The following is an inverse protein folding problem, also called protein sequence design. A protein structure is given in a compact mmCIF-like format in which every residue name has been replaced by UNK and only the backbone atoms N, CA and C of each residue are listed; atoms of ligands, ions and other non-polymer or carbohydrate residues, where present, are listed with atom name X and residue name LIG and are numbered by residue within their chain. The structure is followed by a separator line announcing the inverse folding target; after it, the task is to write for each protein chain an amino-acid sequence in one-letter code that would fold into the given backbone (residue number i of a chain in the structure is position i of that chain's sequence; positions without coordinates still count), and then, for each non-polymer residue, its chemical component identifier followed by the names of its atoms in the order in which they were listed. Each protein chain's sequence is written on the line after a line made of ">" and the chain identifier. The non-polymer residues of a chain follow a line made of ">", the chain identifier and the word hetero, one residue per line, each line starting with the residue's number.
data_IF_190616522750
#
_entry.id   IF_190616522750
#
_cell.length_a   1.000
_cell.length_b   1.000
_cell.length_c   1.000
_cell.angle_alpha   90.00
_cell.angle_beta   90.00
_cell.angle_gamma   90.00
#
_symmetry.space_group_name_H-M   'P 1'
#
loop_
_entity.id
_entity.type
_entity.pdbx_description
1 polymer ?
#
# COMPACT_ATOMS: atom_id res chain seq x y z
N UNK A 1 -37.24 -14.74 46.90
CA UNK A 1 -36.49 -13.22 47.23
C UNK A 1 -35.33 -13.22 46.92
N UNK A 2 -35.11 -13.21 46.18
CA UNK A 2 -34.01 -11.54 46.06
C UNK A 2 -32.85 -11.75 45.88
N UNK A 3 -31.68 -11.49 45.22
CA UNK A 3 -30.14 -10.92 44.91
C UNK A 3 -29.21 -12.34 45.12
N UNK A 4 -28.31 -12.22 43.97
CA UNK A 4 -27.78 -11.46 43.22
C UNK A 4 -27.28 -12.26 41.78
N UNK A 5 -28.16 -10.80 40.65
CA UNK A 5 -27.03 -10.09 40.00
C UNK A 5 -25.55 -10.14 39.34
N UNK A 6 -25.26 -10.15 38.48
CA UNK A 6 -24.09 -10.25 37.90
C UNK A 6 -22.84 -11.30 37.89
N UNK A 7 -23.10 -11.97 37.16
CA UNK A 7 -21.83 -13.05 36.62
C UNK A 7 -22.47 -12.86 34.87
N UNK A 8 -22.22 -11.54 34.47
CA UNK A 8 -22.11 -11.19 33.24
C UNK A 8 -21.44 -9.91 33.21
N UNK A 9 -19.99 -10.08 32.97
CA UNK A 9 -19.06 -9.31 33.02
C UNK A 9 -17.83 -9.76 32.67
N UNK A 10 -16.95 -9.53 32.08
CA UNK A 10 -15.58 -9.69 31.69
C UNK A 10 -14.46 -10.36 31.42
N UNK A 11 -14.92 -11.05 30.39
CA UNK A 11 -13.63 -11.42 29.66
C UNK A 11 -13.65 -10.65 28.22
N UNK A 12 -13.54 -9.42 27.87
CA UNK A 12 -13.19 -8.73 26.77
C UNK A 12 -12.62 -9.39 26.18
N UNK A 13 -12.81 -9.72 24.90
CA UNK A 13 -11.83 -10.54 23.55
C UNK A 13 -10.99 -9.07 23.39
N UNK A 14 -9.67 -8.84 24.40
CA UNK A 14 -8.68 -8.21 23.32
C UNK A 14 -8.53 -8.65 22.24
N UNK A 15 -8.66 -8.65 21.25
CA UNK A 15 -8.20 -8.75 19.79
C UNK A 15 -7.49 -7.70 19.76
N UNK A 16 -5.88 -8.22 20.55
CA UNK A 16 -5.21 -7.01 19.63
C UNK A 16 -4.96 -7.48 18.50
N UNK A 17 -5.31 -6.55 17.37
CA UNK A 17 -5.46 -6.43 15.91
C UNK A 17 -3.91 -5.78 16.11
N UNK A 18 -3.05 -6.54 16.20
CA UNK A 18 -1.66 -6.64 15.56
C UNK A 18 -1.85 -5.53 14.36
N UNK A 19 -1.58 -4.12 14.41
CA UNK A 19 -1.34 -3.34 13.24
C UNK A 19 -0.17 -3.86 13.21
N UNK A 20 0.17 -4.83 12.27
CA UNK A 20 1.27 -4.97 11.16
C UNK A 20 1.44 -3.53 11.34
N UNK A 21 2.54 -2.71 11.45
CA UNK A 21 3.49 -1.87 10.52
C UNK A 21 3.96 -2.52 9.29
N UNK A 22 2.92 -2.05 8.42
CA UNK A 22 3.06 -2.38 7.04
C UNK A 22 4.70 -1.83 6.76
N UNK A 23 5.87 -2.41 6.29
CA UNK A 23 7.06 -2.46 5.93
C UNK A 23 6.75 -1.19 4.85
N UNK A 24 7.25 -0.06 4.39
CA UNK A 24 7.12 0.89 3.63
C UNK A 24 8.11 0.16 2.44
N UNK A 25 9.12 -0.34 2.49
CA UNK A 25 9.29 -1.29 1.33
C UNK A 25 8.99 -2.58 1.23
N UNK A 26 7.70 -3.20 2.30
CA UNK A 26 7.04 -4.47 1.46
C UNK A 26 5.56 -3.63 0.90
N UNK A 27 5.17 -2.44 1.21
CA UNK A 27 4.34 -1.72 0.68
C UNK A 27 4.42 -1.34 -0.49
N UNK A 28 5.59 -1.10 -0.87
CA UNK A 28 5.82 -0.83 -2.10
C UNK A 28 6.36 -1.59 -2.85
N UNK A 29 6.74 -2.67 -2.55
CA UNK A 29 6.57 -3.71 -3.11
C UNK A 29 5.55 -4.26 -3.98
N UNK A 30 4.44 -4.54 -3.23
CA UNK A 30 3.07 -5.13 -3.57
C UNK A 30 2.68 -3.61 -4.49
N UNK A 31 2.63 -2.19 -3.92
CA UNK A 31 2.62 -1.40 -5.22
C UNK A 31 3.05 -1.38 -6.82
N UNK A 32 4.40 -1.74 -6.53
CA UNK A 32 5.23 -1.70 -8.04
C UNK A 32 4.54 -3.04 -8.48
N UNK A 33 4.32 -4.60 -7.96
CA UNK A 33 3.73 -5.70 -8.43
C UNK A 33 2.37 -5.65 -9.46
N UNK A 34 1.74 -4.57 -8.20
CA UNK A 34 0.30 -4.20 -8.76
C UNK A 34 0.10 -2.93 -9.90
N UNK A 35 0.95 -2.26 -10.08
CA UNK A 35 1.34 -1.48 -11.05
C UNK A 35 1.88 -1.95 -12.51
N UNK A 36 2.79 -3.25 -12.78
CA UNK A 36 2.71 -3.85 -13.44
C UNK A 36 2.15 -5.14 -14.06
N UNK A 37 1.19 -5.48 -12.91
CA UNK A 37 0.09 -6.18 -13.25
C UNK A 37 -1.00 -5.06 -14.33
N UNK A 38 -1.09 -4.08 -13.81
CA UNK A 38 -1.97 -2.74 -14.76
C UNK A 38 -1.43 -2.95 -16.08
N UNK A 39 -0.16 -2.44 -15.77
CA UNK A 39 0.46 -2.02 -17.65
C UNK A 39 0.44 -3.18 -18.32
N UNK A 40 0.47 -4.48 -17.83
CA UNK A 40 0.56 -5.20 -18.65
C UNK A 40 -1.19 -5.87 -19.08
N UNK A 41 -1.82 -5.13 -17.87
CA UNK A 41 -3.74 -5.82 -18.49
C UNK A 41 -4.05 -4.05 -19.62
N UNK A 42 -3.18 -3.07 -19.20
CA UNK A 42 -3.47 -1.77 -20.14
C UNK A 42 -2.90 -1.69 -21.57
N UNK A 43 -1.83 -2.71 -21.59
CA UNK A 43 -1.44 -2.97 -22.70
C UNK A 43 -1.89 -4.37 -23.08
N UNK A 44 -3.04 -5.05 -22.93
CA UNK A 44 -3.86 -6.35 -23.34
C UNK A 44 -4.94 -6.52 -23.98
N UNK A 45 -4.51 -5.74 -25.36
CA UNK A 45 -4.80 -6.08 -26.64
C UNK A 45 -4.02 -6.76 -27.97
N UNK A 46 -2.78 -5.68 -27.40
CA UNK A 46 -1.90 -6.06 -28.47
C UNK A 46 -1.37 -7.12 -28.03
N UNK A 47 -1.11 -8.08 -29.07
CA UNK A 47 -0.67 -9.07 -29.58
C UNK A 47 1.16 -8.76 -29.06
N UNK A 48 1.79 -8.42 -27.95
CA UNK A 48 3.22 -8.46 -27.46
C UNK A 48 3.91 -10.41 -27.71
N UNK A 49 4.74 -10.76 -28.45
CA UNK A 49 5.31 -11.70 -28.64
C UNK A 49 5.82 -12.00 -27.04
N UNK A 50 5.83 -13.90 -26.21
CA UNK A 50 6.43 -13.55 -25.16
C UNK A 50 7.35 -12.62 -24.56
N UNK A 51 8.59 -12.69 -25.95
CA UNK A 51 9.99 -11.95 -25.69
C UNK A 51 9.70 -10.62 -25.57
N UNK A 52 8.73 -10.18 -26.07
CA UNK A 52 8.42 -8.74 -26.22
C UNK A 52 7.81 -8.19 -24.62
N UNK A 53 6.70 -9.57 -23.96
CA UNK A 53 6.46 -9.12 -22.84
C UNK A 53 7.34 -8.69 -22.00
N UNK A 54 8.25 -9.47 -21.73
CA UNK A 54 9.89 -10.10 -20.76
C UNK A 54 10.49 -8.73 -20.99
N UNK A 55 10.74 -8.24 -22.08
CA UNK A 55 11.73 -6.72 -22.24
C UNK A 55 10.84 -5.71 -21.48
N UNK A 56 9.33 -5.79 -21.50
CA UNK A 56 8.52 -4.65 -20.99
C UNK A 56 8.74 -5.26 -19.19
N UNK A 57 8.31 -6.22 -18.57
CA UNK A 57 8.31 -6.57 -17.31
C UNK A 57 9.67 -6.46 -17.15
N UNK A 58 11.09 -6.63 -17.44
CA UNK A 58 12.28 -6.14 -17.12
C UNK A 58 12.61 -4.75 -16.88
N UNK A 59 12.19 -3.91 -18.01
CA UNK A 59 11.83 -2.34 -17.85
C UNK A 59 11.39 -1.71 -16.59
N UNK A 60 10.47 -2.59 -15.96
CA UNK A 60 9.36 -2.07 -15.21
C UNK A 60 9.58 -2.54 -13.92
N UNK A 61 10.42 -3.98 -14.20
CA UNK A 61 11.28 -4.04 -12.74
C UNK A 61 12.31 -2.98 -12.21
N UNK A 62 13.04 -2.99 -13.35
CA UNK A 62 14.19 -2.02 -13.03
C UNK A 62 14.07 -0.81 -12.53
N UNK A 63 12.70 -0.16 -13.54
CA UNK A 63 11.68 0.95 -12.79
C UNK A 63 11.71 1.31 -11.43
N UNK A 64 10.73 -0.18 -10.94
CA UNK A 64 10.55 -0.46 -9.54
C UNK A 64 11.96 -0.16 -8.72
N UNK A 65 13.15 -1.23 -8.50
CA UNK A 65 14.13 -1.16 -8.10
C UNK A 65 14.52 0.40 -7.97
N UNK A 66 14.88 1.13 -9.05
CA UNK A 66 15.07 2.63 -9.00
C UNK A 66 14.36 3.20 -7.71
N UNK A 67 13.11 3.34 -7.59
CA UNK A 67 12.72 4.01 -6.97
C UNK A 67 12.21 3.25 -5.22
N UNK A 68 12.83 1.95 -5.25
CA UNK A 68 12.52 1.19 -3.86
C UNK A 68 13.85 1.59 -3.18
N UNK A 69 15.01 1.99 -4.16
CA UNK A 69 16.43 2.75 -3.54
C UNK A 69 16.30 3.96 -3.11
N UNK A 70 15.27 4.82 -3.72
CA UNK A 70 15.18 6.27 -2.66
C UNK A 70 14.36 5.63 -1.17
N UNK A 71 13.52 4.87 -0.86
CA UNK A 71 13.29 4.23 0.64
C UNK A 71 14.72 3.52 1.45
N UNK A 72 15.53 3.04 0.66
CA UNK A 72 16.37 2.41 1.18
C UNK A 72 17.35 3.25 2.56
N UNK A 73 16.71 4.69 2.30
CA UNK A 73 17.95 5.31 3.22
C UNK A 73 16.74 5.94 3.98
N UNK A 74 15.63 6.01 4.08
CA UNK A 74 14.13 6.21 5.22
C UNK A 74 14.75 5.36 6.30
N UNK A 75 14.66 6.05 7.25
CA UNK A 75 14.26 5.41 8.55
C UNK A 75 13.22 5.07 8.77
N UNK A 76 12.68 4.09 9.64
CA UNK A 76 11.83 3.32 10.06
C UNK A 76 11.14 3.97 10.95
N UNK A 77 11.89 4.96 11.97
CA UNK A 77 11.51 5.94 13.03
C UNK A 77 10.82 7.10 12.21
N UNK A 78 11.30 7.57 10.98
CA UNK A 78 10.74 8.91 10.62
C UNK A 78 9.18 8.86 10.67
N UNK A 79 9.11 10.30 11.35
CA UNK A 79 7.12 10.03 11.28
C UNK A 79 6.14 9.86 10.12
N UNK A 80 6.86 10.03 9.22
CA UNK A 80 6.24 9.67 7.83
C UNK A 80 5.92 8.82 7.40
N UNK A 81 6.90 7.50 7.81
CA UNK A 81 7.42 6.60 7.52
C UNK A 81 5.90 5.75 7.50
N UNK A 82 5.33 4.87 8.44
CA UNK A 82 4.10 4.36 8.46
C UNK A 82 3.06 4.79 8.20
N UNK A 83 2.74 6.06 7.61
CA UNK A 83 1.21 6.86 6.67
C UNK A 83 1.79 6.39 5.49
N UNK A 84 3.15 6.56 4.60
CA UNK A 84 3.48 6.63 3.22
C UNK A 84 2.85 5.19 3.21
N UNK A 85 3.71 4.38 3.91
CA UNK A 85 3.69 2.80 3.88
C UNK A 85 1.73 2.35 3.63
N UNK A 86 1.19 2.66 4.85
CA UNK A 86 -0.37 2.71 4.69
C UNK A 86 -0.81 3.36 3.16
N UNK A 87 -0.71 4.52 2.76
CA UNK A 87 -0.59 4.80 1.33
C UNK A 87 -0.50 3.77 0.28
N UNK A 88 0.56 3.84 -0.09
CA UNK A 88 0.93 2.49 -0.97
C UNK A 88 -0.02 1.30 -1.01
N UNK A 89 0.02 0.90 0.54
CA UNK A 89 -1.12 -0.12 0.62
C UNK A 89 -2.48 -0.66 0.00
N UNK A 90 -2.87 0.93 0.31
CA UNK A 90 -4.09 1.29 0.19
C UNK A 90 -4.69 1.36 -1.19
N UNK A 91 -3.21 2.15 -2.42
CA UNK A 91 -3.35 2.20 -3.43
C UNK A 91 -3.80 0.77 -4.36
N UNK A 92 -2.46 -0.13 -3.63
CA UNK A 92 -2.20 -1.46 -4.38
C UNK A 92 -3.65 -2.25 -4.52
N UNK A 93 -4.85 -2.21 -3.63
CA UNK A 93 -5.86 -2.64 -3.72
C UNK A 93 -7.03 -1.80 -4.63
N UNK A 94 -6.42 -0.99 -5.37
CA UNK A 94 -7.90 -0.48 -6.30
C UNK A 94 -7.35 -1.23 -7.35
N UNK A 95 -8.62 -1.18 -8.41
CA UNK A 95 -8.50 -1.95 -9.61
C UNK A 95 -7.67 -0.95 -10.34
N UNK A 96 -7.04 -1.95 -11.65
CA UNK A 96 -6.51 -0.72 -12.33
C UNK A 96 -7.04 0.08 -13.19
N UNK A 97 -8.17 0.29 -13.58
CA UNK A 97 -9.02 1.73 -14.37
C UNK A 97 -8.79 2.52 -12.90
N UNK A 98 -9.06 2.24 -11.50
CA UNK A 98 -9.20 2.86 -10.51
C UNK A 98 -8.15 3.59 -10.43
N UNK A 99 -6.24 2.93 -10.34
CA UNK A 99 -5.05 3.43 -10.76
C UNK A 99 -5.05 4.15 -12.11
N UNK A 100 -5.40 4.06 -13.05
CA UNK A 100 -5.50 4.83 -14.23
C UNK A 100 -6.08 5.97 -14.40
N UNK A 101 -6.56 5.78 -13.56
CA UNK A 101 -7.66 7.11 -13.61
C UNK A 101 -7.34 8.02 -11.85
N UNK A 102 -6.39 8.09 -11.39
CA UNK A 102 -5.88 8.17 -9.88
C UNK A 102 -5.88 9.74 -10.04
N UNK A 103 -6.24 10.65 -9.13
CA UNK A 103 -6.31 11.88 -8.22
C UNK A 103 -4.99 11.95 -7.52
N UNK A 104 -4.62 13.26 -7.39
CA UNK A 104 -3.48 13.22 -6.32
C UNK A 104 -3.69 12.88 -4.61
N UNK A 105 -4.88 12.30 -4.91
CA UNK A 105 -5.62 11.94 -3.37
C UNK A 105 -6.29 10.54 -3.55
N UNK A 106 -5.46 9.17 -3.69
CA UNK A 106 -6.21 8.45 -4.41
C UNK A 106 -7.07 7.05 -3.51
N UNK A 107 -6.78 7.69 -2.19
CA UNK A 107 -7.49 6.68 -1.09
C UNK A 107 -7.56 8.05 0.02
N UNK A 108 -8.42 7.40 1.20
CA UNK A 108 -8.01 8.16 2.22
C UNK A 108 -7.04 8.10 3.17
N UNK A 109 -6.08 7.06 3.09
CA UNK A 109 -4.75 6.90 3.88
C UNK A 109 -3.66 7.67 3.12
N UNK A 110 -3.93 8.23 1.92
CA UNK A 110 -2.83 9.10 1.17
C UNK A 110 -3.44 9.76 1.25
N UNK A 111 -4.65 11.10 1.29
CA UNK A 111 -5.00 11.81 2.16
C UNK A 111 -4.66 12.53 3.27
N UNK A 112 -4.26 11.20 4.01
CA UNK A 112 -3.99 11.05 5.80
C UNK A 112 -2.16 11.76 5.46
N UNK A 113 -1.64 11.07 4.62
CA UNK A 113 -0.48 11.20 4.72
C UNK A 113 0.30 12.21 4.00
N UNK A 114 -0.72 12.93 3.26
CA UNK A 114 -0.52 14.33 2.67
C UNK A 114 -0.21 15.53 3.76
N UNK A 115 -1.99 14.96 4.18
CA UNK A 115 -1.78 16.61 5.74
C UNK A 115 -0.65 16.02 6.44
N UNK A 116 0.18 15.24 6.57
CA UNK A 116 1.05 14.69 7.76
C UNK A 116 1.85 15.66 7.05
N UNK A 117 2.35 15.51 5.95
CA UNK A 117 3.39 15.73 5.22
C UNK A 117 3.44 17.09 4.82
N UNK A 118 2.57 18.03 4.75
CA UNK A 118 2.25 19.64 4.25
C UNK A 118 2.51 20.14 5.74
N UNK A 119 2.31 19.04 6.66
CA UNK A 119 2.40 20.22 8.23
C UNK A 119 3.74 19.48 8.78
N UNK A 120 4.23 18.79 8.28
CA UNK A 120 5.99 18.30 8.33
C UNK A 120 6.81 19.29 8.39
N UNK A 121 7.60 20.04 8.90
CA UNK A 121 9.00 21.08 8.66
C UNK A 121 9.49 21.32 7.79
#
# INVERSE_FOLDING_TARGET
>A
MKGFNAIWLLVLLTSVSYLQADDLGESYNVMCSKMKSCALQSIGEANLSPAMRDMVMTQLEGACVSVQQQFGNVADTHPLYGAASKCLSSMAKLSCDEIENMNDEPTPACASYEKMAASYP
#
